data_IF_078324758672
#
_entry.id   IF_078324758672
#
_cell.length_a   1.000
_cell.length_b   1.000
_cell.length_c   1.000
_cell.angle_alpha   90.00
_cell.angle_beta   90.00
_cell.angle_gamma   90.00
#
_symmetry.space_group_name_H-M   'P 1'
#
loop_
_entity.id
_entity.type
_entity.pdbx_description
1 polymer ?
#
# COMPACT_ATOMS: atom_id res chain seq x y z
N UNK A 1 -18.32 -44.50 30.63
CA UNK A 1 -17.95 -44.30 29.43
C UNK A 1 -17.47 -42.66 29.29
N UNK A 2 -16.29 -42.30 29.48
CA UNK A 2 -15.08 -41.40 29.27
C UNK A 2 -15.97 -40.07 29.03
N UNK A 3 -16.66 -38.99 29.36
CA UNK A 3 -16.75 -37.98 28.76
C UNK A 3 -15.50 -37.12 28.36
N UNK A 4 -14.95 -36.79 27.37
CA UNK A 4 -13.81 -35.96 26.47
C UNK A 4 -13.98 -34.95 26.84
N UNK A 5 -13.26 -34.26 28.47
CA UNK A 5 -13.41 -32.45 28.49
C UNK A 5 -12.64 -32.21 27.37
N UNK A 6 -12.88 -31.76 25.79
CA UNK A 6 -11.83 -31.45 25.17
C UNK A 6 -11.81 -29.78 25.22
N UNK A 7 -11.71 -29.15 26.19
CA UNK A 7 -11.40 -27.67 26.01
C UNK A 7 -10.77 -26.86 25.05
N UNK A 8 -9.41 -27.44 24.64
CA UNK A 8 -7.95 -27.29 23.74
C UNK A 8 -8.51 -26.66 22.14
N UNK A 9 -9.54 -27.68 22.12
CA UNK A 9 -9.92 -27.39 20.26
C UNK A 9 -10.53 -26.34 19.88
N UNK A 10 -11.33 -25.75 21.25
CA UNK A 10 -12.43 -24.54 20.49
C UNK A 10 -11.13 -23.09 21.02
N UNK A 11 -10.62 -23.10 21.48
CA UNK A 11 -9.70 -22.03 21.76
C UNK A 11 -8.85 -21.70 20.45
N UNK A 12 -8.38 -22.83 20.04
CA UNK A 12 -7.92 -22.83 18.15
C UNK A 12 -8.62 -22.41 17.67
N UNK A 13 -9.84 -22.66 17.61
CA UNK A 13 -10.45 -22.17 16.10
C UNK A 13 -11.49 -20.96 16.42
N UNK A 14 -11.05 -20.34 17.53
CA UNK A 14 -11.73 -18.79 17.80
C UNK A 14 -10.52 -18.12 17.23
N UNK A 15 -9.17 -18.23 17.41
CA UNK A 15 -7.80 -17.54 17.25
C UNK A 15 -8.06 -17.39 15.73
N UNK A 16 -8.23 -18.63 14.74
CA UNK A 16 -8.32 -18.51 13.61
C UNK A 16 -9.49 -17.07 12.98
N UNK A 17 -10.36 -17.58 13.49
CA UNK A 17 -11.50 -16.29 13.05
C UNK A 17 -11.39 -15.24 13.36
N UNK A 18 -10.63 -14.70 14.16
CA UNK A 18 -10.45 -13.36 14.56
C UNK A 18 -9.26 -12.72 13.52
N UNK A 19 -8.66 -13.80 12.95
CA UNK A 19 -7.22 -13.15 12.39
C UNK A 19 -8.52 -12.70 10.80
N UNK A 20 -9.74 -13.27 10.12
CA UNK A 20 -10.21 -13.03 8.67
C UNK A 20 -10.96 -12.15 8.16
N UNK A 21 -11.11 -10.95 9.67
CA UNK A 21 -11.96 -9.87 9.62
C UNK A 21 -11.30 -8.48 9.59
N UNK A 22 -9.86 -8.48 9.00
CA UNK A 22 -9.00 -7.44 8.47
C UNK A 22 -9.08 -6.92 6.68
N UNK A 23 -9.63 -7.99 5.73
CA UNK A 23 -9.24 -7.64 4.63
C UNK A 23 -10.25 -7.35 3.75
N UNK A 24 -11.26 -6.29 4.50
CA UNK A 24 -11.64 -5.68 3.34
C UNK A 24 -11.46 -4.12 3.61
N UNK A 25 -9.87 -4.02 2.81
CA UNK A 25 -9.35 -2.68 2.31
C UNK A 25 -10.00 -1.27 2.18
N UNK A 26 -10.01 -0.65 3.05
CA UNK A 26 -10.39 0.90 2.90
C UNK A 26 -9.89 1.53 1.71
N UNK A 27 -8.45 0.55 1.24
CA UNK A 27 -7.59 1.95 0.23
C UNK A 27 -7.69 0.60 -0.87
N UNK A 28 -8.37 0.25 -1.20
CA UNK A 28 -8.59 -0.64 -2.71
C UNK A 28 -8.29 0.05 -4.14
N UNK A 29 -8.61 1.68 -4.12
CA UNK A 29 -8.71 2.67 -4.66
C UNK A 29 -7.06 3.25 -5.10
N UNK A 30 -6.58 3.06 -4.19
CA UNK A 30 -5.06 3.27 -3.88
C UNK A 30 -4.28 2.64 -4.29
N UNK A 31 -4.44 1.33 -4.08
CA UNK A 31 -3.61 0.35 -4.43
C UNK A 31 -3.76 0.00 -5.86
N UNK A 32 -5.04 -0.26 -6.63
CA UNK A 32 -5.39 -0.09 -8.17
C UNK A 32 -4.97 0.93 -8.61
N UNK A 33 -4.53 1.92 -8.62
CA UNK A 33 -3.69 3.56 -8.81
C UNK A 33 -2.30 3.02 -9.21
N UNK A 34 -1.79 2.82 -7.94
CA UNK A 34 -0.43 2.19 -7.56
C UNK A 34 -0.06 1.27 -8.51
N UNK A 35 -0.51 0.35 -8.84
CA UNK A 35 -0.79 -1.11 -9.58
C UNK A 35 -0.37 -0.56 -10.64
N UNK A 36 -1.49 0.26 -11.53
CA UNK A 36 -1.77 0.85 -12.80
C UNK A 36 -0.30 1.39 -13.59
N UNK A 37 0.06 2.06 -12.38
CA UNK A 37 1.64 2.97 -12.62
C UNK A 37 3.02 2.26 -12.39
N UNK A 38 2.71 1.28 -11.52
CA UNK A 38 3.96 0.13 -11.48
C UNK A 38 4.06 -0.62 -12.84
N UNK A 39 2.71 -0.74 -13.33
CA UNK A 39 2.54 -1.47 -14.77
C UNK A 39 3.19 -0.95 -15.68
N UNK A 40 2.80 0.29 -15.91
CA UNK A 40 3.21 1.00 -16.72
C UNK A 40 4.86 1.48 -16.99
N UNK A 41 5.45 1.54 -15.93
CA UNK A 41 6.64 1.96 -15.65
C UNK A 41 7.59 0.61 -15.71
N UNK A 42 6.83 -0.55 -16.47
CA UNK A 42 7.85 -1.41 -17.15
C UNK A 42 8.09 -1.42 -18.85
N UNK A 43 7.65 -0.70 -19.12
CA UNK A 43 7.20 -0.47 -20.70
C UNK A 43 8.26 0.48 -20.95
N UNK A 44 8.55 1.78 -20.03
CA UNK A 44 9.36 2.80 -20.63
C UNK A 44 9.93 3.42 -19.26
N UNK A 45 11.49 3.64 -19.93
CA UNK A 45 12.67 3.84 -19.39
C UNK A 45 12.73 4.93 -18.78
N UNK A 46 11.45 6.13 -19.60
CA UNK A 46 11.54 7.97 -19.01
C UNK A 46 9.77 7.52 -18.73
N UNK A 47 8.90 7.05 -18.51
CA UNK A 47 7.53 7.16 -19.06
C UNK A 47 6.60 7.93 -17.96
N UNK A 48 7.17 9.22 -17.26
CA UNK A 48 6.50 10.38 -16.71
C UNK A 48 6.84 11.46 -16.51
N UNK A 49 8.28 11.76 -17.08
CA UNK A 49 9.26 12.74 -17.26
C UNK A 49 8.91 13.40 -15.66
N UNK A 50 9.39 14.93 -15.40
CA UNK A 50 9.25 15.65 -14.65
C UNK A 50 7.79 16.51 -14.09
N UNK A 51 6.62 16.14 -14.96
CA UNK A 51 5.60 16.92 -14.28
C UNK A 51 4.59 15.94 -13.84
N UNK A 52 4.62 15.69 -12.48
CA UNK A 52 3.86 14.97 -11.74
C UNK A 52 2.00 15.16 -12.26
N UNK A 53 1.89 16.50 -11.97
CA UNK A 53 0.66 16.82 -12.48
C UNK A 53 -0.61 16.58 -13.35
N UNK A 54 0.05 16.00 -14.38
CA UNK A 54 -0.32 15.46 -15.84
C UNK A 54 -1.08 14.31 -15.61
N UNK A 55 -0.55 13.40 -14.79
CA UNK A 55 -0.70 11.77 -14.53
C UNK A 55 -1.43 11.51 -13.01
N UNK A 56 -1.20 12.42 -11.82
CA UNK A 56 -1.83 12.70 -10.87
C UNK A 56 -3.41 12.02 -10.43
N UNK A 57 -3.35 11.35 -9.89
CA UNK A 57 -4.87 10.70 -9.54
C UNK A 57 -4.97 10.44 -7.55
N UNK A 58 -6.25 11.24 -7.93
CA UNK A 58 -7.05 11.83 -6.78
C UNK A 58 -7.96 10.17 -6.35
N UNK A 59 -7.66 9.82 -5.11
CA UNK A 59 -9.04 8.63 -4.48
C UNK A 59 -10.52 9.18 -4.71
N UNK A 60 -11.16 8.74 -5.11
CA UNK A 60 -12.35 9.15 -4.96
C UNK A 60 -13.07 9.93 -3.49
N UNK A 61 -12.10 9.25 -2.63
CA UNK A 61 -12.49 9.89 -0.74
C UNK A 61 -11.59 10.47 -0.75
N UNK A 62 -11.36 11.67 -1.55
CA UNK A 62 -9.40 12.50 -1.34
C UNK A 62 -8.60 12.46 -0.58
N UNK A 63 -8.82 10.93 -0.14
CA UNK A 63 -7.82 10.99 0.95
C UNK A 63 -5.83 10.90 0.43
N UNK A 64 -6.24 10.47 -0.51
CA UNK A 64 -4.36 9.95 -1.50
C UNK A 64 -4.69 11.09 -2.29
N UNK A 65 -3.45 11.23 -3.09
CA UNK A 65 -2.72 11.83 -3.95
C UNK A 65 -1.84 11.03 -4.36
N UNK A 66 -1.88 10.56 -5.33
CA UNK A 66 -0.89 9.23 -6.12
C UNK A 66 -0.58 10.21 -7.73
N UNK A 67 1.19 10.27 -7.77
CA UNK A 67 1.26 10.93 -8.93
C UNK A 67 2.57 10.59 -9.37
N UNK A 68 3.10 10.23 -10.46
CA UNK A 68 3.76 9.39 -11.15
C UNK A 68 5.12 10.39 -11.31
N UNK A 69 6.91 10.27 -10.85
CA UNK A 69 7.71 10.93 -11.51
C UNK A 69 8.96 9.85 -11.79
N UNK A 70 9.13 10.35 -13.02
CA UNK A 70 10.06 9.31 -13.45
C UNK A 70 9.66 7.76 -13.40
N UNK A 71 10.52 7.11 -12.56
CA UNK A 71 9.99 5.86 -12.23
C UNK A 71 9.67 5.76 -11.02
N UNK A 72 9.43 7.14 -10.29
CA UNK A 72 9.08 6.87 -8.46
C UNK A 72 7.16 6.98 -8.61
N UNK A 73 6.68 6.53 -7.58
CA UNK A 73 5.55 6.94 -7.47
C UNK A 73 5.21 7.47 -5.76
N UNK A 74 4.94 9.10 -6.01
CA UNK A 74 4.59 9.63 -5.17
C UNK A 74 3.35 9.33 -4.63
N UNK A 75 2.73 9.41 -2.93
CA UNK A 75 1.57 8.79 -2.43
C UNK A 75 1.66 9.87 -1.29
N UNK A 76 0.37 11.03 -2.00
CA UNK A 76 0.52 12.45 -0.33
C UNK A 76 -0.44 12.12 0.18
N UNK A 77 -0.59 11.96 1.22
CA UNK A 77 -2.09 12.16 2.22
C UNK A 77 -2.49 13.59 2.26
N UNK A 78 -3.71 13.65 2.01
CA UNK A 78 -4.05 15.00 1.66
C UNK A 78 -4.43 15.94 2.91
N UNK A 79 -4.54 15.22 4.26
CA UNK A 79 -5.03 15.69 5.69
C UNK A 79 -4.15 15.77 6.43
N UNK A 80 -3.95 16.53 7.08
CA UNK A 80 -2.61 16.62 8.10
C UNK A 80 -2.62 15.13 9.38
N UNK A 81 -1.31 14.79 9.24
CA UNK A 81 -1.66 13.64 9.76
C UNK A 81 -0.37 13.29 10.63
N UNK A 82 -0.18 12.45 12.29
CA UNK A 82 1.16 12.26 12.75
C UNK A 82 1.87 11.67 11.83
N UNK A 83 3.16 10.90 12.13
CA UNK A 83 4.55 10.37 11.80
C UNK A 83 4.02 9.26 11.79
N UNK A 84 3.23 8.63 13.11
CA UNK A 84 2.60 7.44 12.74
C UNK A 84 1.92 6.92 11.83
N UNK A 85 0.55 7.64 11.34
CA UNK A 85 0.13 7.66 9.66
C UNK A 85 1.06 7.21 8.75
N UNK A 86 1.94 8.33 8.69
CA UNK A 86 3.04 8.13 7.46
C UNK A 86 3.54 6.64 7.36
N UNK A 87 4.31 6.04 8.87
CA UNK A 87 4.81 4.84 9.05
C UNK A 87 3.86 3.56 8.56
N UNK A 88 2.56 3.83 9.29
CA UNK A 88 1.36 2.90 8.89
C UNK A 88 1.29 2.72 7.69
N UNK A 89 0.73 3.34 6.83
CA UNK A 89 0.88 3.36 5.15
C UNK A 89 1.72 3.00 4.55
N UNK A 90 3.07 3.19 5.13
CA UNK A 90 4.21 2.90 4.13
C UNK A 90 4.59 1.41 4.43
N UNK A 91 4.52 1.18 5.59
CA UNK A 91 4.18 -0.54 6.16
C UNK A 91 3.37 -1.24 5.42
N UNK A 92 1.63 -0.63 5.38
CA UNK A 92 0.93 -1.48 4.26
C UNK A 92 1.58 -1.52 2.86
N UNK A 93 1.94 0.02 2.02
CA UNK A 93 2.79 -0.38 0.70
C UNK A 93 3.45 -1.19 0.66
N UNK A 94 4.69 -1.31 1.51
CA UNK A 94 5.92 -2.04 1.28
C UNK A 94 5.09 -3.53 1.57
N UNK A 95 4.11 -3.80 2.34
CA UNK A 95 3.70 -5.44 2.33
C UNK A 95 2.30 -5.96 0.94
N UNK A 96 1.66 -4.66 0.62
CA UNK A 96 1.19 -5.07 -1.00
C UNK A 96 2.49 -5.67 -1.96
N UNK A 97 3.50 -4.45 -1.93
CA UNK A 97 4.46 -4.77 -3.32
C UNK A 97 5.48 -5.93 -2.71
N UNK A 98 5.37 -6.82 -1.54
CA UNK A 98 6.02 -7.25 -1.11
C UNK A 98 6.26 -8.83 -2.13
N UNK A 99 7.82 -8.80 -2.72
CA UNK A 99 8.02 -9.71 -3.83
C UNK A 99 7.78 -9.53 -5.28
N UNK A 100 7.30 -8.11 -4.94
CA UNK A 100 6.93 -7.55 -6.48
C UNK A 100 7.98 -7.32 -6.98
N UNK A 101 9.23 -7.48 -7.66
CA UNK A 101 10.31 -7.38 -7.76
C UNK A 101 10.26 -6.01 -8.92
N UNK A 102 9.15 -4.96 -9.49
CA UNK A 102 8.69 -4.17 -9.79
C UNK A 102 8.94 -3.07 -8.91
N UNK A 103 9.04 -2.86 -7.72
CA UNK A 103 9.20 -2.28 -6.78
C UNK A 103 10.23 -2.38 -5.65
N UNK A 104 11.47 -1.35 -5.61
CA UNK A 104 12.56 -1.70 -5.02
C UNK A 104 12.35 -1.44 -3.40
N UNK A 105 12.22 -0.34 -3.08
CA UNK A 105 11.68 0.12 -2.00
C UNK A 105 10.72 1.01 -1.99
N UNK A 106 9.97 1.30 -0.38
CA UNK A 106 9.16 2.24 -0.42
C UNK A 106 9.61 3.17 0.74
N UNK A 107 9.64 4.19 0.76
CA UNK A 107 10.17 5.49 2.24
C UNK A 107 9.31 6.48 2.11
N UNK A 108 9.64 6.82 3.27
CA UNK A 108 9.33 8.53 3.33
C UNK A 108 9.69 9.31 2.82
N UNK A 109 9.91 10.48 1.89
CA UNK A 109 10.56 10.92 1.65
C UNK A 109 10.43 12.77 2.85
N UNK A 110 11.45 13.61 2.77
CA UNK A 110 11.36 14.81 3.24
C UNK A 110 10.80 15.67 3.27
N UNK A 111 9.29 15.48 1.90
CA UNK A 111 8.87 16.43 1.71
C UNK A 111 7.38 15.60 2.21
N UNK A 112 7.42 14.75 3.04
CA UNK A 112 6.07 14.62 3.97
C UNK A 112 5.48 13.22 3.22
N UNK A 113 5.80 13.07 2.38
CA UNK A 113 5.12 12.00 1.58
C UNK A 113 5.44 10.48 1.26
N UNK A 114 4.74 9.43 0.86
CA UNK A 114 5.45 8.15 0.99
C UNK A 114 5.71 8.12 -0.59
N UNK A 115 6.92 7.37 -0.89
CA UNK A 115 7.68 7.01 -2.53
C UNK A 115 7.66 5.69 -2.40
N UNK A 116 7.41 5.30 -3.73
CA UNK A 116 7.74 4.00 -4.14
C UNK A 116 8.68 3.81 -5.11
N UNK A 117 9.57 3.39 -5.06
CA UNK A 117 11.03 3.37 -6.06
C UNK A 117 10.70 2.10 -6.92
N UNK A 118 10.41 2.20 -8.22
CA UNK A 118 10.58 1.43 -9.59
C UNK A 118 11.53 1.42 -10.16
N UNK A 119 13.04 1.83 -9.47
CA UNK A 119 14.30 2.15 -10.35
C UNK A 119 14.91 1.04 -9.88
N UNK A 120 15.44 0.77 -11.11
CA UNK A 120 15.96 -0.71 -11.36
C UNK A 120 17.98 -0.66 -10.65
#
# INVERSE_FOLDING_TARGET
MVIFKNSKMKKIIVFFIVIAIFGCSTKSELYKETDSFVQSLQTEYESYGFSPEKYSKTTGDGLYTISPIGRLINVKIQKVVSSEEYENLKKEIEEHYKGDTRVKSVYICQAGTIMIDCRN
#
